data_IF_708349943157
#
_entry.id   IF_708349943157
#
_cell.length_a   1.000
_cell.length_b   1.000
_cell.length_c   1.000
_cell.angle_alpha   90.00
_cell.angle_beta   90.00
_cell.angle_gamma   90.00
#
_symmetry.space_group_name_H-M   'P 1'
#
loop_
_entity.id
_entity.type
_entity.pdbx_description
1 polymer ?
#
# COMPACT_ATOMS: atom_id res chain seq x y z
N UNK A 1 2.45 12.85 8.08
CA UNK A 1 2.88 12.00 8.87
C UNK A 1 4.40 11.15 9.72
N UNK A 2 4.63 11.86 10.04
CA UNK A 2 6.67 12.11 10.62
C UNK A 2 7.51 10.38 11.40
N UNK A 3 7.05 9.29 10.52
CA UNK A 3 7.99 8.36 11.14
C UNK A 3 9.04 8.01 10.29
N UNK A 4 10.13 8.81 10.45
CA UNK A 4 11.50 8.76 9.27
C UNK A 4 12.36 7.72 9.94
N UNK A 5 12.29 6.16 8.62
CA UNK A 5 13.03 5.59 8.83
C UNK A 5 14.06 5.17 7.89
N UNK A 6 15.13 5.80 8.42
CA UNK A 6 16.57 5.26 7.86
C UNK A 6 16.80 4.18 7.43
N UNK A 7 16.70 2.54 7.65
CA UNK A 7 16.67 1.63 7.22
C UNK A 7 15.67 0.48 7.57
N UNK A 8 15.34 0.24 6.52
CA UNK A 8 13.89 -1.18 6.76
C UNK A 8 14.85 -1.95 7.33
N UNK A 9 13.72 -3.06 7.49
CA UNK A 9 13.94 -4.36 8.61
C UNK A 9 15.06 -5.16 7.77
N UNK A 10 16.28 -5.24 8.33
CA UNK A 10 17.37 -6.08 7.57
C UNK A 10 18.53 -5.63 6.83
N UNK A 11 18.62 -4.66 6.93
CA UNK A 11 19.87 -4.06 6.21
C UNK A 11 19.86 -3.31 5.12
N UNK A 12 18.31 -3.32 4.46
CA UNK A 12 18.32 -3.39 3.12
C UNK A 12 18.11 -1.88 2.90
N UNK A 13 18.47 -1.61 1.59
CA UNK A 13 18.41 0.13 1.33
C UNK A 13 17.21 0.47 1.02
N UNK A 14 16.95 1.49 1.48
CA UNK A 14 15.65 1.49 1.15
C UNK A 14 14.50 2.03 -0.12
N UNK A 15 15.67 2.21 -1.43
CA UNK A 15 15.34 1.83 -2.44
C UNK A 15 14.76 0.29 -3.28
N UNK A 16 15.57 -0.53 -2.96
CA UNK A 16 15.42 -1.92 -2.91
C UNK A 16 13.97 -2.21 -1.97
N UNK A 17 13.32 -1.88 -0.68
CA UNK A 17 12.45 -1.89 -0.13
C UNK A 17 11.01 -1.70 -1.12
N UNK A 18 11.43 -0.30 -1.76
CA UNK A 18 10.29 0.78 -2.17
C UNK A 18 9.73 -0.24 -3.84
N UNK A 19 11.10 -1.29 -4.46
CA UNK A 19 10.49 -1.87 -5.45
C UNK A 19 10.00 -2.92 -5.23
N UNK A 20 10.33 -3.80 -4.17
CA UNK A 20 9.89 -5.23 -3.79
C UNK A 20 8.62 -4.93 -3.15
N UNK A 21 8.73 -4.06 -2.45
CA UNK A 21 6.72 -3.69 -1.91
C UNK A 21 6.20 -3.62 -3.50
N UNK A 22 6.39 -2.66 -4.12
CA UNK A 22 5.75 -2.33 -5.45
C UNK A 22 5.47 -3.57 -6.04
N UNK A 23 6.50 -4.49 -6.40
CA UNK A 23 6.10 -6.16 -7.29
C UNK A 23 5.29 -6.78 -6.31
N UNK A 24 5.47 -6.88 -4.65
CA UNK A 24 4.83 -8.05 -4.13
C UNK A 24 3.29 -7.39 -4.29
N UNK A 25 3.03 -6.27 -4.01
CA UNK A 25 1.51 -5.31 -3.90
C UNK A 25 0.94 -5.86 -5.36
N UNK A 26 1.55 -5.56 -6.78
CA UNK A 26 0.90 -6.27 -7.97
C UNK A 26 0.70 -7.19 -7.49
N UNK A 27 1.75 -8.02 -7.48
CA UNK A 27 1.57 -9.47 -8.07
C UNK A 27 0.19 -9.87 -7.13
N UNK A 28 0.30 -9.61 -5.40
CA UNK A 28 -0.82 -10.03 -4.78
C UNK A 28 -2.20 -9.51 -5.71
N UNK A 29 -2.45 -8.15 -5.81
CA UNK A 29 -3.53 -7.60 -6.89
C UNK A 29 -3.62 -8.29 -8.24
N UNK A 30 -2.86 -9.37 -8.95
CA UNK A 30 -3.17 -9.78 -10.24
C UNK A 30 -3.98 -11.21 -9.77
N UNK A 31 -3.62 -12.34 -8.20
CA UNK A 31 -3.54 -13.17 -7.69
C UNK A 31 -5.05 -12.90 -7.49
N UNK A 32 -5.56 -11.57 -6.81
CA UNK A 32 -7.02 -11.58 -6.52
C UNK A 32 -7.91 -10.87 -8.13
N UNK A 33 -7.24 -11.04 -8.98
CA UNK A 33 -8.05 -10.43 -9.98
C UNK A 33 -8.32 -11.85 -10.71
N UNK A 34 -7.10 -12.66 -11.12
CA UNK A 34 -7.53 -14.13 -11.04
C UNK A 34 -8.40 -15.19 -10.41
N UNK A 35 -8.63 -14.69 -9.40
CA UNK A 35 -9.69 -15.54 -8.05
C UNK A 35 -11.13 -14.54 -8.82
N UNK A 36 -11.23 -13.64 -8.54
CA UNK A 36 -12.46 -13.15 -8.36
C UNK A 36 -12.94 -12.73 -9.82
N UNK A 37 -11.78 -12.78 -11.05
CA UNK A 37 -12.65 -12.40 -12.29
C UNK A 37 -13.28 -13.60 -13.10
N UNK A 38 -12.70 -14.68 -12.54
CA UNK A 38 -13.34 -16.02 -13.19
C UNK A 38 -14.79 -16.42 -12.08
N UNK A 39 -14.66 -16.47 -11.36
CA UNK A 39 -15.52 -15.95 -10.10
C UNK A 39 -17.08 -15.82 -10.32
N UNK A 40 -16.79 -14.05 -11.14
CA UNK A 40 -17.68 -13.08 -11.68
C UNK A 40 -18.15 -13.94 -13.08
N UNK A 41 -17.40 -14.61 -13.88
CA UNK A 41 -18.00 -15.22 -15.03
C UNK A 41 -18.61 -16.64 -15.25
N UNK A 42 -18.51 -17.15 -14.15
CA UNK A 42 -19.29 -18.04 -13.59
C UNK A 42 -20.40 -18.38 -13.81
N UNK A 43 -21.40 -16.97 -13.72
CA UNK A 43 -22.83 -16.78 -14.22
C UNK A 43 -23.66 -17.23 -13.25
N UNK A 44 -23.91 -18.19 -12.58
CA UNK A 44 -25.00 -19.26 -11.74
C UNK A 44 -24.78 -18.44 -10.56
N UNK A 45 -24.57 -18.17 -9.79
CA UNK A 45 -24.08 -16.74 -8.48
C UNK A 45 -25.99 -15.94 -8.37
N UNK A 46 -26.24 -16.41 -7.47
CA UNK A 46 -27.23 -15.35 -6.79
C UNK A 46 -26.57 -13.05 -7.04
N UNK A 47 -27.72 -12.83 -8.06
CA UNK A 47 -27.27 -11.32 -8.46
C UNK A 47 -26.92 -10.61 -7.42
N UNK A 48 -27.14 -10.72 -5.85
CA UNK A 48 -25.87 -9.67 -5.10
C UNK A 48 -24.90 -10.54 -4.66
N UNK A 49 -24.39 -11.11 -5.22
CA UNK A 49 -22.52 -12.41 -4.86
C UNK A 49 -21.79 -11.80 -6.07
N UNK A 50 -22.71 -11.63 -7.52
CA UNK A 50 -22.08 -11.22 -8.71
C UNK A 50 -22.08 -9.50 -8.41
N UNK A 51 -23.07 -8.71 -8.46
CA UNK A 51 -22.44 -7.90 -8.05
C UNK A 51 -21.16 -7.71 -7.12
N UNK A 52 -21.24 -8.30 -5.80
CA UNK A 52 -19.83 -8.42 -5.09
C UNK A 52 -18.64 -8.51 -5.75
N UNK A 53 -18.60 -9.59 -6.62
CA UNK A 53 -17.25 -10.41 -7.27
C UNK A 53 -16.60 -9.22 -8.73
N UNK A 54 -18.11 -8.52 -9.12
CA UNK A 54 -17.65 -7.76 -10.26
C UNK A 54 -16.94 -6.08 -9.53
N UNK A 55 -17.46 -6.00 -8.33
CA UNK A 55 -16.92 -4.56 -7.51
C UNK A 55 -15.41 -4.88 -7.56
N UNK A 56 -15.16 -6.13 -6.76
CA UNK A 56 -14.07 -6.82 -6.32
C UNK A 56 -12.96 -6.81 -7.38
N UNK A 57 -13.46 -7.29 -8.69
CA UNK A 57 -12.59 -7.32 -9.70
C UNK A 57 -12.10 -5.91 -10.42
N UNK A 58 -13.47 -5.13 -10.28
CA UNK A 58 -12.84 -4.00 -10.53
C UNK A 58 -11.51 -2.85 -9.61
N UNK A 59 -12.47 -3.07 -8.13
CA UNK A 59 -10.89 -2.66 -7.37
C UNK A 59 -9.50 -3.42 -7.47
N UNK A 60 -9.87 -4.43 -7.63
CA UNK A 60 -8.41 -5.39 -8.07
C UNK A 60 -7.47 -5.00 -9.17
N UNK A 61 -8.70 -4.74 -10.65
CA UNK A 61 -7.70 -3.98 -11.60
C UNK A 61 -7.22 -2.84 -10.86
N UNK A 62 -8.03 -1.17 -10.57
CA UNK A 62 -7.17 -0.15 -9.92
C UNK A 62 -6.43 -0.61 -8.98
N UNK A 63 -6.14 -0.96 -8.46
CA UNK A 63 -4.90 -1.43 -7.48
C UNK A 63 -3.80 -1.97 -8.28
N UNK A 64 -4.46 -3.12 -9.69
CA UNK A 64 -2.65 -3.00 -10.68
C UNK A 64 -2.09 -2.16 -11.14
N UNK A 65 -3.35 -1.19 -11.85
CA UNK A 65 -2.73 0.07 -12.09
C UNK A 65 -1.93 0.92 -11.41
N UNK A 66 -2.93 1.20 -9.80
CA UNK A 66 -1.96 2.04 -8.87
C UNK A 66 -0.45 1.40 -8.07
N UNK A 67 -0.64 0.05 -8.66
CA UNK A 67 0.37 -0.70 -8.13
C UNK A 67 1.67 -0.73 -9.49
N UNK A 68 1.30 -0.74 -10.26
CA UNK A 68 1.96 -0.37 -11.67
C UNK A 68 2.74 1.50 -11.19
N UNK A 69 1.85 2.10 -11.07
CA UNK A 69 2.63 3.56 -11.10
C UNK A 69 3.20 3.33 -9.65
N UNK A 70 3.32 2.98 -8.73
CA UNK A 70 4.57 2.61 -7.76
C UNK A 70 5.67 2.13 -7.99
N UNK A 71 5.63 0.91 -8.66
CA UNK A 71 7.09 1.06 -9.77
C UNK A 71 7.35 1.25 -10.14
N UNK A 72 6.75 2.30 -11.42
CA UNK A 72 7.29 3.29 -12.19
C UNK A 72 8.00 4.65 -11.35
N UNK A 73 7.32 5.01 -10.11
CA UNK A 73 7.51 6.07 -9.50
C UNK A 73 9.12 5.11 -8.76
N UNK A 74 9.22 4.38 -8.75
CA UNK A 74 10.30 3.58 -7.99
C UNK A 74 11.55 3.69 -9.21
N UNK A 75 11.32 3.56 -9.72
CA UNK A 75 12.37 3.44 -10.88
C UNK A 75 12.63 5.07 -11.60
N UNK A 76 12.03 5.99 -11.70
CA UNK A 76 11.80 7.15 -12.28
C UNK A 76 12.22 8.39 -11.02
N UNK A 77 12.38 7.62 -9.79
CA UNK A 77 12.66 8.47 -8.44
C UNK A 77 11.90 9.61 -8.77
N UNK A 78 10.81 9.18 -8.67
CA UNK A 78 9.47 10.81 -9.32
C UNK A 78 8.76 10.41 -7.81
N UNK A 79 8.54 11.31 -6.76
CA UNK A 79 8.06 11.38 -5.30
C UNK A 79 6.63 11.24 -5.52
N UNK A 80 6.06 12.23 -6.60
CA UNK A 80 4.95 12.88 -6.96
C UNK A 80 4.00 11.49 -7.25
N UNK A 81 4.12 10.35 -7.95
CA UNK A 81 3.42 9.16 -8.74
C UNK A 81 3.56 8.25 -7.40
N UNK A 82 4.28 8.11 -5.95
CA UNK A 82 4.17 7.56 -4.72
C UNK A 82 2.83 8.06 -4.25
N UNK A 83 2.06 8.90 -4.05
CA UNK A 83 1.38 9.63 -3.70
C UNK A 83 0.28 8.93 -3.66
N UNK A 84 -0.48 8.74 -4.09
CA UNK A 84 -1.90 7.89 -4.88
C UNK A 84 -1.89 6.26 -3.86
N UNK A 85 -0.86 5.78 -4.43
CA UNK A 85 -0.71 4.27 -3.53
C UNK A 85 -0.29 4.46 -2.41
N UNK A 86 0.67 5.32 -1.57
CA UNK A 86 0.22 5.94 -0.39
C UNK A 86 -0.60 6.27 0.40
N UNK A 87 -1.72 7.07 -0.57
CA UNK A 87 -3.10 7.41 0.51
C UNK A 87 -3.91 6.35 0.28
N UNK A 88 -3.59 5.52 -0.62
CA UNK A 88 -4.28 4.09 -0.73
C UNK A 88 -3.98 3.16 0.24
N UNK A 89 -2.61 2.80 0.69
CA UNK A 89 -2.27 1.97 1.76
C UNK A 89 -2.74 2.54 3.12
N UNK A 90 -2.73 3.76 3.07
CA UNK A 90 -2.83 4.60 4.70
C UNK A 90 -4.70 4.57 5.17
N UNK A 91 -5.53 4.69 3.84
CA UNK A 91 -6.73 4.35 3.59
C UNK A 91 -7.23 3.13 3.96
N UNK A 92 -7.03 2.29 3.42
CA UNK A 92 -6.86 0.72 3.41
C UNK A 92 -6.98 0.28 4.74
N UNK A 93 -5.35 0.73 5.84
CA UNK A 93 -4.60 -0.50 6.83
C UNK A 93 -5.74 0.96 7.86
N UNK A 94 -6.19 1.78 7.49
CA UNK A 94 -6.94 2.14 8.83
C UNK A 94 -8.84 1.49 8.53
N UNK A 95 -9.10 1.67 7.43
CA UNK A 95 -10.27 0.97 7.77
C UNK A 95 -10.26 -0.81 8.20
N UNK A 96 -8.91 -1.87 7.69
CA UNK A 96 -8.59 -2.67 8.11
C UNK A 96 -8.93 -2.53 9.62
N UNK A 97 -7.85 -1.61 10.40
CA UNK A 97 -7.46 -1.89 12.06
C UNK A 97 -8.86 -1.82 13.01
N UNK A 98 -9.53 -0.97 11.95
CA UNK A 98 -11.25 -0.42 12.69
C UNK A 98 -12.10 -1.71 12.70
N UNK A 99 -12.42 -2.13 11.35
CA UNK A 99 -12.93 -3.56 11.23
C UNK A 99 -12.25 -4.32 12.00
N UNK A 100 -11.15 -5.07 12.17
CA UNK A 100 -10.58 -5.72 12.69
C UNK A 100 -10.67 -6.17 14.72
N UNK A 101 -10.64 -3.78 15.16
CA UNK A 101 -11.36 -3.96 16.26
C UNK A 101 -12.63 -4.47 16.48
N UNK A 102 -13.38 -3.45 15.68
CA UNK A 102 -14.84 -4.17 15.71
C UNK A 102 -15.23 -5.74 15.40
N UNK A 103 -14.59 -6.60 14.75
CA UNK A 103 -14.72 -7.82 14.88
C UNK A 103 -14.06 -8.57 16.21
N UNK A 104 -13.09 -7.81 16.63
CA UNK A 104 -12.94 -8.65 18.01
C UNK A 104 -13.71 -8.26 19.20
N UNK A 105 -14.64 -6.79 19.66
CA UNK A 105 -15.81 -6.56 19.78
C UNK A 105 -17.30 -7.00 19.50
N UNK A 106 -17.26 -7.90 18.34
CA UNK A 106 -18.65 -8.52 18.08
C UNK A 106 -17.90 -9.66 18.50
N UNK A 107 -17.12 -10.79 18.72
CA UNK A 107 -16.50 -11.98 19.00
C UNK A 107 -16.78 -12.09 20.56
N UNK A 108 -16.61 -10.88 21.34
CA UNK A 108 -17.04 -10.75 22.82
C UNK A 108 -18.30 -11.01 23.34
N UNK A 109 -19.38 -11.11 22.23
CA UNK A 109 -20.58 -10.93 22.16
C UNK A 109 -21.03 -12.34 21.75
N UNK A 110 -20.29 -13.23 21.21
CA UNK A 110 -20.79 -14.31 20.61
C UNK A 110 -20.53 -15.57 21.64
N UNK A 111 -21.51 -16.13 21.69
CA UNK A 111 -21.34 -17.58 22.20
C UNK A 111 -20.94 -18.75 21.91
N UNK A 112 -21.05 -18.72 20.83
CA UNK A 112 -20.57 -20.18 20.14
C UNK A 112 -18.93 -20.41 20.01
N UNK A 113 -19.05 -21.68 20.21
CA UNK A 113 -17.34 -21.41 20.81
C UNK A 113 -16.57 -21.99 19.49
N UNK A 114 -17.45 -22.96 18.57
CA UNK A 114 -16.57 -23.30 17.20
C UNK A 114 -16.85 -22.29 16.16
N UNK A 115 -17.68 -21.37 15.83
CA UNK A 115 -17.65 -20.37 15.62
C UNK A 115 -16.22 -19.03 15.88
N UNK A 116 -16.09 -19.24 17.27
CA UNK A 116 -15.04 -18.04 17.64
C UNK A 116 -13.94 -18.14 17.33
N UNK A 117 -13.43 -19.67 17.31
CA UNK A 117 -12.30 -20.13 17.19
C UNK A 117 -11.74 -19.79 15.73
N UNK A 118 -12.74 -20.49 14.81
CA UNK A 118 -12.63 -19.98 12.84
C UNK A 118 -12.63 -18.28 13.14
N UNK A 119 -13.56 -17.34 13.56
CA UNK A 119 -13.08 -16.13 13.41
C UNK A 119 -12.00 -15.29 13.91
N UNK A 120 -11.72 -15.72 14.71
CA UNK A 120 -10.57 -15.31 15.72
C UNK A 120 -9.09 -15.35 14.73
N UNK A 121 -8.95 -16.54 14.43
CA UNK A 121 -8.18 -16.97 13.44
C UNK A 121 -7.91 -15.56 12.37
N UNK A 122 -9.37 -15.72 11.79
CA UNK A 122 -9.81 -14.88 10.25
C UNK A 122 -9.33 -13.26 10.72
N UNK A 123 -9.79 -13.07 12.17
CA UNK A 123 -9.32 -12.00 12.65
C UNK A 123 -7.98 -11.50 12.70
N UNK A 124 -7.53 -12.13 13.32
CA UNK A 124 -5.46 -12.73 13.50
C UNK A 124 -5.05 -12.32 12.18
N UNK A 125 -5.40 -12.97 11.19
CA UNK A 125 -5.35 -12.55 9.77
C UNK A 125 -5.02 -11.22 9.13
N UNK A 126 -5.92 -10.47 9.38
CA UNK A 126 -6.56 -9.27 8.76
C UNK A 126 -5.86 -8.33 9.56
N UNK A 127 -5.59 -8.82 10.49
CA UNK A 127 -4.68 -7.53 12.01
C UNK A 127 -3.13 -7.69 11.45
N UNK A 128 -2.40 -8.89 10.76
CA UNK A 128 -1.33 -8.88 10.61
C UNK A 128 -1.02 -8.66 9.31
N UNK A 129 -1.73 -8.52 8.56
CA UNK A 129 -2.23 -8.15 7.53
C UNK A 129 -2.27 -6.53 7.21
N UNK A 130 -2.90 -5.83 8.01
CA UNK A 130 -2.75 -4.42 8.05
C UNK A 130 -1.85 -3.44 8.78
N UNK A 131 -1.40 -4.63 9.90
CA UNK A 131 0.34 -3.92 10.95
C UNK A 131 1.84 -3.76 9.05
N UNK A 132 1.44 -5.07 9.02
CA UNK A 132 2.25 -5.07 7.59
C UNK A 132 2.18 -3.96 6.38
N UNK A 133 1.08 -4.20 6.10
CA UNK A 133 0.52 -2.66 5.05
C UNK A 133 0.65 -1.16 5.42
N UNK A 134 0.37 -1.01 6.80
CA UNK A 134 0.61 -0.14 7.34
C UNK A 134 2.26 0.60 7.45
N UNK A 135 2.97 -0.69 7.98
CA UNK A 135 4.82 -0.90 7.97
C UNK A 135 5.19 -0.47 6.31
N UNK A 136 4.71 -0.65 5.43
CA UNK A 136 5.24 -0.73 4.18
C UNK A 136 4.88 0.71 3.64
N UNK A 137 3.48 1.49 4.06
CA UNK A 137 3.39 2.26 3.77
C UNK A 137 3.87 3.39 4.41
N UNK A 138 4.35 3.11 5.84
CA UNK A 138 5.64 3.80 6.39
C UNK A 138 6.89 3.92 5.62
N UNK A 139 7.27 2.65 5.95
CA UNK A 139 8.69 2.60 4.22
C UNK A 139 8.42 3.38 3.07
N UNK A 140 7.75 3.12 2.16
CA UNK A 140 7.25 4.46 1.38
C UNK A 140 7.47 5.62 1.64
N UNK A 141 6.63 6.13 2.36
CA UNK A 141 6.65 7.56 3.27
C UNK A 141 7.92 8.08 3.40
N UNK A 142 9.05 7.13 4.20
CA UNK A 142 10.24 7.44 4.59
C UNK A 142 11.01 7.85 2.93
N UNK A 143 10.91 7.24 1.91
CA UNK A 143 11.12 7.27 0.65
C UNK A 143 11.36 8.04 0.09
N UNK A 144 9.97 8.54 0.23
CA UNK A 144 9.31 9.50 -0.54
C UNK A 144 10.06 11.22 -0.27
N UNK A 145 10.14 10.91 1.20
CA UNK A 145 10.65 12.12 1.90
C UNK A 145 12.10 12.46 1.42
N UNK A 146 12.84 11.10 1.49
CA UNK A 146 14.37 11.43 0.77
C UNK A 146 14.38 12.03 -0.50
N UNK A 147 13.99 11.37 -1.26
CA UNK A 147 13.54 12.07 -2.48
C UNK A 147 12.93 13.17 -2.79
N UNK A 148 12.36 13.80 -1.84
CA UNK A 148 12.12 15.37 -1.98
C UNK A 148 13.03 16.26 -1.45
N UNK A 149 13.40 15.83 -0.52
CA UNK A 149 15.14 16.02 0.25
C UNK A 149 16.09 16.18 -0.85
N UNK A 150 16.16 15.20 -1.36
CA UNK A 150 17.24 15.03 -2.11
C UNK A 150 17.23 16.69 -3.63
N UNK A 151 16.21 16.37 -4.28
CA UNK A 151 15.61 17.22 -5.16
C UNK A 151 15.58 18.61 -4.55
N UNK A 152 15.62 19.11 -3.43
CA UNK A 152 15.22 20.31 -3.01
C UNK A 152 16.85 20.94 -2.53
N UNK A 153 18.07 19.90 -2.66
CA UNK A 153 19.25 20.17 -1.93
C UNK A 153 19.73 20.11 -3.57
N UNK A 154 19.36 19.77 -4.80
CA UNK A 154 19.99 19.35 -5.56
C UNK A 154 19.40 20.64 -6.55
N UNK A 155 17.75 21.59 -6.06
CA UNK A 155 17.85 22.92 -6.76
C UNK A 155 18.86 23.59 -5.88
N UNK A 156 18.97 23.67 -4.99
CA UNK A 156 19.36 24.59 -3.93
C UNK A 156 20.99 24.78 -4.37
N UNK A 157 21.71 23.87 -4.88
CA UNK A 157 23.02 23.73 -5.27
C UNK A 157 22.79 24.64 -6.52
N UNK A 158 22.03 23.76 -7.25
CA UNK A 158 22.01 24.44 -9.05
C UNK A 158 21.78 26.45 -8.82
N UNK A 159 21.07 26.61 -7.47
CA UNK A 159 21.01 28.13 -7.57
C UNK A 159 21.81 28.56 -7.11
N UNK A 160 22.83 27.68 -6.32
CA UNK A 160 24.25 28.41 -5.83
C UNK A 160 24.83 28.67 -6.69
N UNK A 161 25.17 28.00 -7.85
CA UNK A 161 26.62 27.82 -8.60
C UNK A 161 25.34 29.13 -9.71
N UNK A 162 24.17 28.84 -10.08
CA UNK A 162 23.67 29.87 -10.44
C UNK A 162 24.27 31.39 -10.20
N UNK A 163 23.96 31.49 -8.59
CA UNK A 163 24.46 32.81 -7.83
C UNK A 163 25.41 33.47 -8.10
N UNK A 164 26.83 32.51 -8.20
CA UNK A 164 28.42 32.39 -8.05
C UNK A 164 28.53 32.48 -9.64
N UNK A 165 27.88 32.47 -11.03
CA UNK A 165 27.76 32.92 -12.05
C UNK A 165 27.84 34.65 -12.61
N UNK A 166 26.89 34.87 -11.64
CA UNK A 166 26.46 36.47 -11.70
C UNK A 166 27.46 37.25 -10.88
N UNK A 167 28.04 36.65 -10.13
CA UNK A 167 29.08 38.27 -9.46
C UNK A 167 30.34 38.33 -9.93
N UNK A 168 30.32 36.82 -11.20
CA UNK A 168 32.03 37.33 -11.72
C UNK A 168 31.50 37.77 -13.10
N UNK A 169 30.71 38.70 -13.62
CA UNK A 169 31.04 39.93 -14.26
C UNK A 169 30.92 40.84 -14.31
#
# INVERSE_FOLDING_TARGET
>A
MCLSVDNCCCCFGLELGAKIIGILYTFLAVCALMVYAPLAALGELPQSRLIFYVTLALLAFAEIFIGGLLIHASFKRKPQLMWPWLVLAWWKGLVLVVLTVAAMVLLTFSRDIDTVAEASAVISVYFVYSAVLLYFAVVVNSRRQELVLEKYWANKHVLQHAKTQYYYV
#
